data_IF_668743153335
#
_entry.id   IF_668743153335
#
_cell.length_a   1.000
_cell.length_b   1.000
_cell.length_c   1.000
_cell.angle_alpha   90.00
_cell.angle_beta   90.00
_cell.angle_gamma   90.00
#
_symmetry.space_group_name_H-M   'P 1'
#
loop_
_entity.id
_entity.type
_entity.pdbx_description
1 polymer ?
#
# COMPACT_ATOMS: atom_id res chain seq x y z
N UNK A 1 17.09 -29.89 44.79
CA UNK A 1 18.46 -29.15 44.14
C UNK A 1 18.22 -29.76 43.01
N UNK A 2 18.34 -28.77 41.83
CA UNK A 2 19.07 -27.13 42.05
C UNK A 2 18.56 -26.17 41.20
N UNK A 3 18.76 -24.78 41.94
CA UNK A 3 19.12 -23.46 41.08
C UNK A 3 18.86 -23.49 39.54
N UNK A 4 17.82 -22.22 39.52
CA UNK A 4 17.78 -20.93 39.76
C UNK A 4 18.81 -19.82 39.00
N UNK A 5 18.28 -19.34 38.23
CA UNK A 5 18.83 -17.73 37.38
C UNK A 5 18.48 -17.63 35.99
N UNK A 6 17.73 -16.46 35.80
CA UNK A 6 17.57 -15.65 36.79
C UNK A 6 17.66 -14.18 35.17
N UNK A 7 16.74 -13.05 35.68
CA UNK A 7 16.43 -12.25 34.49
C UNK A 7 16.49 -11.40 33.28
N UNK A 8 15.96 -10.87 32.63
CA UNK A 8 15.51 -10.06 31.51
C UNK A 8 14.57 -9.69 30.81
N UNK A 9 13.91 -8.76 32.13
CA UNK A 9 13.10 -8.12 31.85
C UNK A 9 13.68 -6.77 31.37
N UNK A 10 12.97 -5.75 30.26
CA UNK A 10 13.07 -4.48 29.89
C UNK A 10 13.68 -4.20 28.53
N UNK A 11 12.82 -4.03 27.24
CA UNK A 11 13.08 -2.90 26.50
C UNK A 11 12.04 -2.88 25.58
N UNK A 12 11.06 -2.11 26.05
CA UNK A 12 10.32 -1.38 24.88
C UNK A 12 10.50 0.31 24.49
N UNK A 13 11.56 0.25 23.12
CA UNK A 13 10.92 1.62 21.92
C UNK A 13 9.99 0.76 21.47
N UNK A 14 8.56 1.06 21.03
CA UNK A 14 7.89 1.88 20.49
C UNK A 14 9.04 3.19 19.76
N UNK A 15 9.32 2.63 18.47
CA UNK A 15 9.75 3.17 17.24
C UNK A 15 9.06 2.68 16.02
N UNK A 16 7.86 2.57 15.58
CA UNK A 16 7.79 2.83 13.98
C UNK A 16 8.15 4.07 13.45
N UNK A 17 9.06 3.80 12.52
CA UNK A 17 8.81 4.61 10.97
C UNK A 17 8.55 4.09 10.29
N UNK A 18 6.82 3.65 10.17
CA UNK A 18 6.29 3.55 8.71
C UNK A 18 6.48 4.63 7.83
N UNK A 19 7.43 4.82 6.73
CA UNK A 19 7.85 4.89 5.66
C UNK A 19 8.60 5.57 5.30
N UNK A 20 9.64 4.60 4.01
CA UNK A 20 8.43 4.77 3.09
C UNK A 20 9.01 3.53 2.13
N UNK A 21 8.02 2.84 1.12
CA UNK A 21 8.56 2.17 -0.51
C UNK A 21 9.90 2.16 -0.96
N UNK A 22 11.34 1.29 -0.58
CA UNK A 22 11.01 0.51 -1.75
C UNK A 22 10.53 0.97 -3.13
N UNK A 23 12.25 1.12 -3.52
CA UNK A 23 12.59 0.93 -4.85
C UNK A 23 12.03 1.42 -6.18
N UNK A 24 12.17 1.96 -6.25
CA UNK A 24 12.33 2.58 -8.32
C UNK A 24 12.38 1.61 -8.83
N UNK A 25 11.71 0.24 -8.71
CA UNK A 25 11.90 -0.77 -9.42
C UNK A 25 10.77 -0.11 -11.18
N UNK A 26 11.93 0.02 -12.30
CA UNK A 26 11.59 0.37 -13.63
C UNK A 26 9.73 -0.52 -13.85
N UNK A 27 8.82 0.06 -13.90
CA UNK A 27 7.34 -0.40 -13.57
C UNK A 27 7.19 -0.84 -15.11
N UNK A 28 7.01 -2.34 -15.46
CA UNK A 28 6.10 -2.07 -16.69
C UNK A 28 4.62 -2.47 -16.06
N UNK A 29 4.26 -1.45 -16.59
CA UNK A 29 2.29 -0.98 -15.66
C UNK A 29 1.62 -1.97 -16.12
N UNK A 30 1.43 -2.63 -14.66
CA UNK A 30 0.68 -4.23 -15.25
C UNK A 30 -0.49 -3.87 -14.50
N UNK A 31 -1.56 -3.40 -14.98
CA UNK A 31 -2.82 -2.55 -14.91
C UNK A 31 -3.61 -3.80 -14.55
N UNK A 32 -3.83 -4.15 -13.23
CA UNK A 32 -5.20 -5.37 -12.96
C UNK A 32 -6.49 -4.78 -13.32
N UNK A 33 -7.01 -6.06 -14.08
CA UNK A 33 -8.30 -5.83 -14.11
C UNK A 33 -9.60 -5.75 -12.93
N UNK A 34 -9.20 -6.30 -11.51
CA UNK A 34 -9.34 -6.35 -10.54
C UNK A 34 -9.70 -5.08 -10.23
N UNK A 35 -8.67 -4.39 -10.23
CA UNK A 35 -7.84 -2.61 -9.60
C UNK A 35 -8.90 -2.09 -10.45
N UNK A 36 -8.71 -2.28 -11.51
CA UNK A 36 -9.80 -1.23 -12.42
C UNK A 36 -11.48 -1.24 -12.65
N UNK A 37 -12.07 -2.93 -12.24
CA UNK A 37 -13.24 -2.91 -11.65
C UNK A 37 -13.48 -2.06 -10.18
N UNK A 38 -12.42 -2.06 -9.11
CA UNK A 38 -12.60 -1.34 -8.03
C UNK A 38 -13.10 0.28 -7.83
N UNK A 39 -11.53 0.29 -9.02
CA UNK A 39 -11.92 1.97 -9.25
C UNK A 39 -13.13 2.52 -9.75
N UNK A 40 -13.71 1.72 -11.12
CA UNK A 40 -14.94 2.06 -11.65
C UNK A 40 -15.70 1.86 -10.76
N UNK A 41 -16.29 0.85 -9.88
CA UNK A 41 -17.00 0.95 -8.89
C UNK A 41 -17.40 1.55 -7.59
N UNK A 42 -15.78 2.43 -6.88
CA UNK A 42 -16.11 3.52 -5.97
C UNK A 42 -15.94 4.90 -6.36
N UNK A 43 -15.73 4.70 -7.97
CA UNK A 43 -15.74 6.14 -8.43
C UNK A 43 -16.59 6.81 -9.36
N UNK A 44 -17.31 5.41 -9.32
CA UNK A 44 -18.37 5.62 -10.77
C UNK A 44 -18.34 6.44 -11.83
N UNK A 45 -16.09 6.16 -12.23
CA UNK A 45 -16.34 6.43 -13.48
C UNK A 45 -16.46 4.85 -14.62
N UNK A 46 -16.29 5.74 -15.84
CA UNK A 46 -15.85 4.82 -16.86
C UNK A 46 -14.42 3.92 -16.89
N UNK A 47 -14.80 2.68 -17.26
CA UNK A 47 -13.27 1.55 -17.33
C UNK A 47 -12.50 2.39 -18.07
N UNK A 48 -12.24 3.09 -19.33
CA UNK A 48 -11.42 3.98 -19.46
C UNK A 48 -10.64 5.12 -18.57
N UNK A 49 -11.77 5.74 -18.12
CA UNK A 49 -11.45 6.68 -17.11
C UNK A 49 -10.18 5.60 -16.11
N UNK A 50 -11.06 5.22 -15.66
CA UNK A 50 -10.39 4.22 -14.64
C UNK A 50 -9.08 3.60 -15.16
N UNK A 51 -8.53 3.06 -16.56
CA UNK A 51 -7.58 2.05 -16.54
C UNK A 51 -6.47 3.75 -16.83
N UNK A 52 -7.25 4.95 -17.21
CA UNK A 52 -6.17 6.26 -17.53
C UNK A 52 -5.49 6.39 -16.08
N UNK A 53 -6.48 6.36 -15.34
CA UNK A 53 -5.79 6.73 -13.72
C UNK A 53 -5.20 6.13 -13.11
N UNK A 54 -5.54 4.48 -13.42
CA UNK A 54 -4.71 3.56 -13.00
C UNK A 54 -2.90 3.63 -13.18
N UNK A 55 -3.20 3.71 -14.20
CA UNK A 55 -2.12 3.78 -15.43
C UNK A 55 -0.88 5.42 -15.24
N UNK A 56 -1.69 6.44 -14.93
CA UNK A 56 -0.89 7.03 -14.24
C UNK A 56 -0.69 7.63 -12.80
N UNK A 57 -1.29 6.15 -12.47
CA UNK A 57 -0.66 5.69 -10.95
C UNK A 57 -0.31 4.48 -10.89
N UNK A 58 0.65 4.24 -11.56
CA UNK A 58 1.36 3.57 -11.59
C UNK A 58 1.02 1.78 -11.39
N UNK A 59 -0.28 1.67 -11.91
CA UNK A 59 -1.30 0.52 -11.66
C UNK A 59 -1.76 0.75 -10.40
N UNK A 60 -1.52 1.06 -9.64
CA UNK A 60 -2.01 1.14 -7.89
C UNK A 60 -3.28 1.06 -7.84
N UNK A 61 -3.95 0.53 -7.15
CA UNK A 61 -5.42 1.16 -7.20
C UNK A 61 -5.62 1.79 -5.56
N UNK A 62 -4.72 1.44 -4.58
CA UNK A 62 -4.98 1.69 -3.34
C UNK A 62 -4.28 3.32 -3.66
N UNK A 63 -3.31 3.30 -4.37
CA UNK A 63 -2.83 4.74 -4.53
C UNK A 63 -3.55 5.88 -5.44
N UNK A 64 -4.09 5.25 -6.20
CA UNK A 64 -5.06 5.79 -7.21
C UNK A 64 -6.25 6.67 -6.33
N UNK A 65 -6.97 5.74 -5.49
CA UNK A 65 -7.99 6.33 -4.43
C UNK A 65 -7.41 7.01 -3.32
N UNK A 66 -6.43 6.76 -2.95
CA UNK A 66 -6.03 8.10 -1.72
C UNK A 66 -5.41 9.16 -1.67
N UNK A 67 -4.57 9.20 -3.79
CA UNK A 67 -4.63 10.66 -4.09
C UNK A 67 -6.29 11.00 -4.59
N UNK A 68 -6.99 10.41 -4.88
CA UNK A 68 -8.42 10.89 -5.44
C UNK A 68 -9.24 11.58 -4.31
N UNK A 69 -9.32 10.96 -2.81
CA UNK A 69 -10.05 10.94 -2.22
C UNK A 69 -9.27 12.13 -0.83
N UNK A 70 -8.01 12.75 -1.04
CA UNK A 70 -7.40 14.20 -0.83
C UNK A 70 -7.50 15.27 -1.35
N UNK A 71 -8.22 15.05 -2.48
CA UNK A 71 -8.57 15.89 -3.26
C UNK A 71 -9.78 16.52 -3.05
#
# INVERSE_FOLDING_TARGET
>A
LSLGSGAGTTTKPAASPAAGAASAAKKNVKVDPADVALVVDQLEISKAKATELLKAHDGDAVLALRAWARG
#
